data_IF_051947038224
#
_entry.id   IF_051947038224
#
_cell.length_a   1.000
_cell.length_b   1.000
_cell.length_c   1.000
_cell.angle_alpha   90.00
_cell.angle_beta   90.00
_cell.angle_gamma   90.00
#
_symmetry.space_group_name_H-M   'P 1'
#
loop_
_entity.id
_entity.type
_entity.pdbx_description
1 polymer ?
#
# COMPACT_ATOMS: atom_id res chain seq x y z
N UNK A 1 8.28 -19.21 -6.33
CA UNK A 1 7.65 -18.50 -6.68
C UNK A 1 7.46 -17.55 -5.76
N UNK A 2 6.70 -16.19 -6.48
CA UNK A 2 7.14 -14.87 -5.31
C UNK A 2 6.24 -15.13 -4.49
N UNK A 3 6.12 -14.13 -3.26
CA UNK A 3 5.39 -14.34 -1.99
C UNK A 3 5.10 -12.74 -1.68
N UNK A 4 3.89 -12.42 -1.46
CA UNK A 4 3.76 -11.28 -0.33
C UNK A 4 3.16 -11.60 1.33
N UNK A 5 3.55 -11.14 1.79
CA UNK A 5 3.94 -11.68 3.46
C UNK A 5 3.29 -10.00 3.82
N UNK A 6 2.44 -10.27 5.03
CA UNK A 6 1.86 -9.45 5.54
C UNK A 6 2.56 -9.78 7.17
N UNK A 7 3.20 -9.00 8.00
CA UNK A 7 3.12 -9.18 9.06
C UNK A 7 2.92 -7.90 10.07
N UNK A 8 2.19 -7.98 11.30
CA UNK A 8 2.43 -6.79 11.92
C UNK A 8 3.45 -6.89 13.23
N UNK A 9 3.57 -6.27 13.66
CA UNK A 9 4.86 -5.84 14.47
C UNK A 9 4.46 -4.62 15.68
N UNK A 10 4.68 -5.05 16.60
CA UNK A 10 4.53 -4.32 17.85
C UNK A 10 5.29 -2.96 18.06
N UNK A 11 5.88 -1.66 17.38
CA UNK A 11 6.09 -0.80 16.89
C UNK A 11 5.87 0.30 17.27
N UNK A 12 6.09 1.38 18.48
CA UNK A 12 5.67 2.60 19.11
C UNK A 12 6.70 3.66 18.29
N UNK A 13 7.81 3.38 18.13
CA UNK A 13 8.69 4.64 18.26
C UNK A 13 9.92 4.04 16.34
N UNK A 14 10.31 5.53 15.80
CA UNK A 14 11.22 5.63 14.61
C UNK A 14 11.88 4.61 14.94
N UNK A 15 12.80 4.38 15.86
CA UNK A 15 14.08 3.33 16.34
C UNK A 15 13.53 2.17 15.61
N UNK A 16 12.51 1.75 16.58
CA UNK A 16 12.58 0.58 16.67
C UNK A 16 11.72 0.21 14.62
N UNK A 17 11.11 0.73 14.29
CA UNK A 17 10.76 0.99 12.31
C UNK A 17 11.70 0.59 11.85
N UNK A 18 13.11 1.30 12.20
CA UNK A 18 14.18 1.33 11.51
C UNK A 18 14.65 -0.09 11.59
N UNK A 19 14.62 -0.23 12.74
CA UNK A 19 15.55 -1.99 13.20
C UNK A 19 14.48 -2.54 12.87
N UNK A 20 13.55 -3.25 12.47
CA UNK A 20 12.56 -3.78 11.82
C UNK A 20 12.71 -3.68 10.21
N UNK A 21 12.81 -2.85 9.96
CA UNK A 21 13.07 -2.47 8.38
C UNK A 21 14.62 -3.49 8.11
N UNK A 22 15.30 -2.97 8.90
CA UNK A 22 16.51 -3.23 8.61
C UNK A 22 16.77 -5.03 8.87
N UNK A 23 16.28 -5.22 9.76
CA UNK A 23 16.08 -6.84 9.89
C UNK A 23 15.99 -7.42 8.88
N UNK A 24 14.58 -7.01 8.23
CA UNK A 24 13.55 -7.60 7.22
C UNK A 24 14.39 -7.79 5.89
N UNK A 25 15.15 -6.49 5.86
CA UNK A 25 15.99 -6.19 4.14
C UNK A 25 17.33 -7.45 4.88
N UNK A 26 17.88 -7.92 6.00
CA UNK A 26 18.83 -8.51 5.73
C UNK A 26 18.29 -10.02 5.73
N UNK A 27 17.66 -10.30 5.39
CA UNK A 27 16.79 -11.58 5.37
C UNK A 27 16.71 -11.94 3.82
N UNK A 28 17.93 -13.26 3.44
CA UNK A 28 17.90 -12.90 2.21
C UNK A 28 16.83 -13.94 1.55
N UNK A 29 16.28 -13.35 0.30
CA UNK A 29 15.53 -13.47 -0.43
C UNK A 29 13.97 -12.12 -0.71
N UNK A 30 14.23 -11.39 0.03
CA UNK A 30 13.51 -10.21 0.14
C UNK A 30 13.84 -9.15 -1.05
N UNK A 31 12.95 -8.48 -1.81
CA UNK A 31 12.76 -7.87 -2.92
C UNK A 31 12.32 -6.61 -3.11
N UNK A 32 11.09 -6.61 -1.90
CA UNK A 32 10.76 -5.04 -1.34
C UNK A 32 10.03 -5.46 -0.38
N UNK A 33 10.23 -4.26 0.34
CA UNK A 33 9.60 -3.94 2.02
C UNK A 33 9.13 -2.72 1.99
N UNK A 34 7.38 -2.54 2.14
CA UNK A 34 6.74 -1.23 2.52
C UNK A 34 6.57 -1.67 3.89
N UNK A 35 6.18 -0.17 4.44
CA UNK A 35 5.49 -0.02 5.95
C UNK A 35 4.12 0.12 5.86
N UNK A 36 3.28 -0.03 6.01
CA UNK A 36 1.52 -0.52 5.80
C UNK A 36 1.04 -0.03 6.88
N UNK A 37 -0.75 0.61 6.57
CA UNK A 37 -0.93 0.75 7.89
C UNK A 37 -1.19 2.14 8.51
N UNK A 38 -2.19 2.96 9.39
CA UNK A 38 -2.13 4.04 9.88
C UNK A 38 -1.15 3.99 10.62
N UNK A 39 -0.93 3.68 11.81
CA UNK A 39 0.04 3.45 12.93
C UNK A 39 1.10 3.05 12.62
N UNK A 40 1.59 2.65 11.31
CA UNK A 40 3.05 2.12 10.49
C UNK A 40 3.48 1.19 11.57
N UNK A 41 2.55 -0.42 11.63
CA UNK A 41 3.03 -1.38 12.52
C UNK A 41 2.58 -2.51 11.69
N UNK A 42 2.61 -2.50 10.47
CA UNK A 42 2.53 -3.11 9.54
C UNK A 42 3.87 -3.59 8.45
N UNK A 43 4.30 -4.98 8.19
CA UNK A 43 5.46 -4.89 7.22
C UNK A 43 4.80 -5.66 6.09
N UNK A 44 4.93 -5.17 4.74
CA UNK A 44 4.11 -6.20 3.73
C UNK A 44 5.44 -6.36 2.71
N UNK A 45 6.38 -8.12 2.75
CA UNK A 45 7.24 -8.10 2.40
C UNK A 45 7.08 -8.97 0.90
N UNK A 46 7.50 -8.45 0.53
CA UNK A 46 7.67 -8.81 -1.19
C UNK A 46 8.77 -10.05 -1.55
N UNK A 47 8.66 -11.24 -2.03
CA UNK A 47 10.17 -12.45 -2.36
C UNK A 47 9.78 -13.25 -1.90
N UNK A 48 11.13 -14.37 -2.05
CA UNK A 48 11.12 -15.91 -2.11
C UNK A 48 11.66 -16.13 -1.01
N UNK A 49 10.89 -15.69 0.56
CA UNK A 49 10.84 -15.86 1.87
C UNK A 49 10.09 -16.49 2.47
N UNK A 50 10.47 -17.42 3.46
CA UNK A 50 9.49 -18.13 4.24
C UNK A 50 9.36 -17.35 5.72
N UNK A 51 8.15 -17.15 5.49
CA UNK A 51 6.68 -16.29 6.44
C UNK A 51 7.60 -16.92 7.80
N UNK A 52 7.87 -17.98 8.23
CA UNK A 52 8.14 -18.18 9.67
C UNK A 52 9.20 -17.69 10.01
N UNK A 53 10.54 -18.05 9.56
CA UNK A 53 12.04 -17.70 9.76
C UNK A 53 11.89 -15.91 10.04
N UNK A 54 11.07 -15.51 8.38
CA UNK A 54 10.99 -13.81 8.78
C UNK A 54 9.76 -13.54 10.08
N UNK A 55 9.13 -14.02 10.57
CA UNK A 55 8.10 -13.61 11.26
C UNK A 55 8.93 -13.84 12.85
N UNK A 56 9.84 -14.81 13.50
CA UNK A 56 10.85 -15.33 13.60
C UNK A 56 11.67 -14.42 14.15
N UNK A 57 12.21 -14.07 13.28
CA UNK A 57 13.79 -12.90 12.93
C UNK A 57 13.03 -11.51 13.47
N UNK A 58 11.83 -11.25 13.32
CA UNK A 58 11.46 -9.90 13.72
C UNK A 58 11.07 -10.01 15.26
N UNK A 59 10.48 -10.90 15.56
CA UNK A 59 10.15 -11.59 17.10
C UNK A 59 11.20 -11.65 18.25
N UNK A 60 12.63 -11.77 17.51
CA UNK A 60 13.94 -12.20 18.57
C UNK A 60 14.48 -10.67 18.32
N UNK A 61 14.62 -9.88 17.00
CA UNK A 61 15.26 -8.98 17.01
C UNK A 61 14.88 -7.19 17.45
N UNK A 62 13.78 -7.44 17.34
CA UNK A 62 12.91 -6.31 17.01
C UNK A 62 11.86 -6.46 18.31
N UNK A 63 11.00 -7.15 18.13
CA UNK A 63 9.35 -6.59 19.17
C UNK A 63 8.54 -8.12 18.93
N UNK A 64 7.64 -7.78 19.75
CA UNK A 64 6.21 -9.01 19.40
C UNK A 64 5.94 -8.86 17.74
N UNK A 65 5.74 -9.94 16.97
CA UNK A 65 5.29 -10.07 15.66
C UNK A 65 4.13 -10.71 15.60
N UNK A 66 2.99 -10.64 14.62
CA UNK A 66 2.27 -11.30 13.89
C UNK A 66 2.01 -11.67 12.67
N UNK A 67 2.09 -12.87 12.72
CA UNK A 67 1.74 -12.92 10.81
C UNK A 67 0.48 -13.03 10.65
N UNK A 68 -0.01 -12.00 9.65
CA UNK A 68 -1.22 -11.18 9.23
C UNK A 68 -1.61 -11.88 8.46
N UNK A 69 -0.92 -12.50 7.12
CA UNK A 69 -1.50 -13.19 5.45
C UNK A 69 -0.09 -13.55 4.52
N UNK A 70 -0.09 -14.75 4.31
CA UNK A 70 1.11 -14.84 3.12
C UNK A 70 0.26 -15.04 2.17
N UNK A 71 0.50 -14.99 0.56
CA UNK A 71 -0.23 -15.05 -0.53
C UNK A 71 0.97 -15.20 -1.72
N UNK A 72 0.63 -15.30 -3.06
CA UNK A 72 1.39 -15.76 -3.83
C UNK A 72 1.15 -14.12 -4.64
N UNK A 73 2.96 -13.63 -4.67
CA UNK A 73 2.71 -12.03 -5.75
C UNK A 73 2.36 -12.52 -6.89
N UNK A 74 0.76 -12.71 -7.00
CA UNK A 74 0.86 -12.25 -8.42
C UNK A 74 1.19 -11.10 -9.07
N UNK A 75 2.03 -11.30 -10.49
CA UNK A 75 2.52 -9.83 -11.11
C UNK A 75 1.49 -8.33 -10.80
N UNK A 76 2.32 -7.46 -10.28
CA UNK A 76 1.83 -6.56 -10.48
C UNK A 76 2.00 -6.29 -12.19
N UNK A 77 0.93 -5.89 -13.02
CA UNK A 77 0.81 -5.09 -14.21
C UNK A 77 1.52 -3.64 -13.78
N UNK A 78 2.38 -3.30 -14.44
CA UNK A 78 2.83 -1.93 -14.28
C UNK A 78 1.66 -0.86 -14.15
N UNK A 79 1.24 -0.31 -13.15
CA UNK A 79 0.86 1.23 -13.17
C UNK A 79 1.77 1.88 -12.00
N UNK A 80 2.81 2.53 -13.13
CA UNK A 80 3.14 3.89 -12.39
C UNK A 80 2.10 5.21 -12.52
N UNK A 81 2.60 5.53 -11.11
CA UNK A 81 2.72 6.60 -10.35
C UNK A 81 1.22 7.07 -10.32
N UNK A 82 0.66 8.25 -9.13
CA UNK A 82 0.20 9.28 -8.90
C UNK A 82 -1.46 8.78 -8.66
N UNK A 83 -1.44 8.91 -7.21
CA UNK A 83 -2.64 9.42 -6.66
C UNK A 83 -3.79 10.78 -7.34
N UNK A 84 -4.86 10.98 -7.33
CA UNK A 84 -5.31 11.10 -5.87
C UNK A 84 -6.96 10.49 -5.90
N UNK A 85 -7.97 10.46 -5.27
CA UNK A 85 -9.14 9.36 -4.03
C UNK A 85 -10.09 9.88 -5.04
N UNK A 86 -11.05 8.91 -4.77
CA UNK A 86 -11.83 8.19 -5.54
C UNK A 86 -12.54 9.54 -5.56
N UNK A 87 -13.46 9.91 -6.81
CA UNK A 87 -14.50 10.81 -6.73
C UNK A 87 -15.65 10.12 -6.04
N UNK A 88 -16.60 10.07 -5.01
CA UNK A 88 -17.84 10.23 -4.80
C UNK A 88 -18.93 10.31 -6.06
N UNK A 89 -19.45 9.01 -5.92
CA UNK A 89 -20.45 9.28 -6.99
C UNK A 89 -21.10 11.01 -7.13
N UNK A 90 -20.75 12.15 -7.32
CA UNK A 90 -21.26 13.01 -7.43
C UNK A 90 -22.33 12.71 -8.76
N UNK A 91 -23.83 12.75 -8.26
CA UNK A 91 -24.87 12.55 -9.43
C UNK A 91 -24.95 13.66 -9.63
N UNK A 92 -24.68 13.97 -11.25
CA UNK A 92 -25.17 14.99 -11.96
C UNK A 92 -26.33 15.22 -11.95
N UNK A 93 -26.88 16.01 -11.23
CA UNK A 93 -28.73 16.50 -11.78
C UNK A 93 -28.55 17.30 -13.08
N UNK A 94 -29.28 16.81 -13.26
CA UNK A 94 -29.25 17.56 -15.42
C UNK A 94 -29.57 18.55 -15.04
N UNK A 95 -30.42 19.19 -13.58
CA UNK A 95 -30.97 20.73 -13.51
C UNK A 95 -30.58 21.68 -13.64
N UNK A 96 -28.76 21.16 -13.85
CA UNK A 96 -28.30 23.05 -13.45
C UNK A 96 -27.42 22.92 -14.47
N UNK A 97 -27.92 22.87 -15.79
CA UNK A 97 -27.06 23.76 -16.96
C UNK A 97 -28.18 24.88 -17.35
N UNK A 98 -27.31 26.36 -16.90
CA UNK A 98 -27.94 27.30 -17.70
C UNK A 98 -27.84 27.27 -18.87
N UNK A 99 -28.98 27.35 -19.88
CA UNK A 99 -29.59 27.40 -21.26
C UNK A 99 -28.87 29.27 -21.41
N UNK A 100 -27.28 29.18 -22.18
CA UNK A 100 -26.89 29.60 -22.39
C UNK A 100 -27.15 29.59 -24.11
N UNK A 101 -28.65 30.26 -24.32
CA UNK A 101 -28.89 30.54 -26.26
C UNK A 101 -27.92 31.67 -26.66
N UNK A 102 -27.23 31.03 -27.67
CA UNK A 102 -26.82 31.41 -28.63
C UNK A 102 -27.45 32.51 -29.74
N UNK A 103 -27.58 34.02 -29.60
CA UNK A 103 -28.37 34.31 -30.05
C UNK A 103 -27.64 34.81 -31.22
N UNK A 104 -27.33 34.12 -32.47
CA UNK A 104 -26.59 35.05 -33.47
C UNK A 104 -27.70 35.81 -34.14
N UNK A 105 -26.41 37.07 -34.63
CA UNK A 105 -27.58 38.37 -35.37
C UNK A 105 -27.49 38.27 -36.78
N UNK A 106 -28.09 38.23 -37.36
CA UNK A 106 -28.94 37.85 -38.82
C UNK A 106 -28.41 39.20 -39.30
N UNK A 107 -27.43 39.40 -40.41
CA UNK A 107 -27.16 40.79 -40.94
C UNK A 107 -27.75 40.97 -41.79
N UNK A 108 -28.65 41.94 -42.24
CA UNK A 108 -29.62 42.72 -42.94
C UNK A 108 -28.78 43.32 -43.63
#
# INVERSE_FOLDING_TARGET
>A
MKQKIVIRVSMNDEKSRSKALRTVVAVSGVESVALVGAERNQLEVVGDVDAVVLTSALRKKVAPAELFSVGEAKKPEEKKAETPAPPSQVVWDWSYYPQNVYHYPIFL
#
